data_IF_143234462035
#
_entry.id   IF_143234462035
#
_cell.length_a   1.000
_cell.length_b   1.000
_cell.length_c   1.000
_cell.angle_alpha   90.00
_cell.angle_beta   90.00
_cell.angle_gamma   90.00
#
_symmetry.space_group_name_H-M   'P 1'
#
loop_
_entity.id
_entity.type
_entity.pdbx_description
1 polymer ?
#
# COMPACT_ATOMS: atom_id res chain seq x y z
N UNK A 1 -19.59 22.64 23.30
CA UNK A 1 -20.72 22.26 21.75
C UNK A 1 -19.56 22.12 20.65
N UNK A 2 -20.14 21.08 19.79
CA UNK A 2 -19.33 20.42 18.87
C UNK A 2 -19.51 21.59 17.36
N UNK A 3 -18.35 21.68 16.85
CA UNK A 3 -19.05 22.54 15.69
C UNK A 3 -18.48 22.14 14.37
N UNK A 4 -17.86 20.47 14.32
CA UNK A 4 -17.78 19.76 12.81
C UNK A 4 -16.69 18.57 13.33
N UNK A 5 -17.08 17.72 12.38
CA UNK A 5 -16.34 16.23 13.07
C UNK A 5 -15.11 15.84 11.70
N UNK A 6 -14.30 15.63 12.37
CA UNK A 6 -13.40 14.98 11.44
C UNK A 6 -13.35 13.23 11.06
N UNK A 7 -13.59 12.94 10.03
CA UNK A 7 -13.76 11.23 9.75
C UNK A 7 -13.43 11.43 8.30
N UNK A 8 -12.98 9.62 7.98
CA UNK A 8 -13.68 8.94 6.44
C UNK A 8 -14.88 9.24 6.03
N UNK A 9 -14.97 8.61 5.09
CA UNK A 9 -15.91 9.14 4.29
C UNK A 9 -16.82 7.58 4.48
N UNK A 10 -16.65 6.83 5.54
CA UNK A 10 -17.57 5.49 5.85
C UNK A 10 -18.55 5.86 6.04
N UNK A 11 -19.77 5.21 6.10
CA UNK A 11 -21.55 5.32 6.54
C UNK A 11 -22.00 5.90 8.20
N UNK A 12 -20.88 5.37 9.07
CA UNK A 12 -20.59 4.66 10.37
C UNK A 12 -20.33 6.86 10.69
N UNK A 13 -19.58 7.08 9.82
CA UNK A 13 -19.09 8.61 10.12
C UNK A 13 -19.65 9.59 9.36
N UNK A 14 -20.45 9.41 8.32
CA UNK A 14 -21.76 10.27 7.89
C UNK A 14 -22.99 10.17 8.89
N UNK A 15 -23.19 9.28 9.28
CA UNK A 15 -24.10 9.28 10.44
C UNK A 15 -23.93 9.87 11.72
N UNK A 16 -22.78 9.54 12.54
CA UNK A 16 -22.43 10.32 13.00
C UNK A 16 -22.80 12.11 13.21
N UNK A 17 -22.02 12.16 12.12
CA UNK A 17 -22.15 14.23 11.67
C UNK A 17 -23.09 14.38 11.69
N UNK A 18 -24.23 13.67 10.57
CA UNK A 18 -25.64 13.80 10.50
C UNK A 18 -26.37 13.75 11.88
N UNK A 19 -25.89 12.75 12.97
CA UNK A 19 -26.92 13.08 14.20
C UNK A 19 -26.71 14.11 15.12
N UNK A 20 -24.89 14.29 14.82
CA UNK A 20 -24.43 15.58 16.12
C UNK A 20 -25.14 16.98 14.94
N UNK A 21 -26.02 17.09 13.98
CA UNK A 21 -26.07 18.12 13.68
C UNK A 21 -24.82 19.09 12.96
N UNK A 22 -23.55 18.59 12.68
CA UNK A 22 -22.55 19.37 12.68
C UNK A 22 -21.96 19.03 11.29
N UNK A 23 -21.02 19.84 10.42
CA UNK A 23 -20.83 19.58 9.05
C UNK A 23 -19.74 18.56 9.22
N UNK A 24 -19.20 17.57 8.53
CA UNK A 24 -18.03 16.57 8.58
C UNK A 24 -17.07 17.04 7.57
N UNK A 25 -15.72 17.71 8.34
CA UNK A 25 -14.62 17.28 7.34
C UNK A 25 -13.85 16.01 6.72
N UNK A 26 -13.52 15.88 5.60
CA UNK A 26 -12.82 14.67 5.39
C UNK A 26 -11.37 14.47 5.69
N UNK A 27 -11.31 13.51 6.27
CA UNK A 27 -9.82 13.04 6.97
C UNK A 27 -8.81 13.46 5.48
N UNK A 28 -7.55 14.08 5.94
CA UNK A 28 -6.65 13.93 4.82
C UNK A 28 -5.93 12.97 4.96
N UNK A 29 -5.95 12.64 6.03
CA UNK A 29 -4.98 10.96 5.42
C UNK A 29 -5.98 9.76 4.38
N UNK A 30 -6.97 9.98 4.17
CA UNK A 30 -7.99 9.22 3.47
C UNK A 30 -8.09 10.20 2.20
N UNK A 31 -8.18 11.24 2.37
CA UNK A 31 -7.82 12.29 0.80
C UNK A 31 -6.57 11.76 -0.07
N UNK A 32 -5.58 11.76 0.79
CA UNK A 32 -4.05 11.18 0.38
C UNK A 32 -4.26 10.23 0.08
N UNK A 33 -4.98 8.67 0.46
CA UNK A 33 -4.66 7.46 0.05
C UNK A 33 -5.72 7.23 -1.18
N UNK A 34 -6.69 8.71 -1.41
CA UNK A 34 -7.45 8.24 -2.83
C UNK A 34 -6.69 8.73 -3.64
N UNK A 35 -5.59 10.05 -3.45
CA UNK A 35 -5.05 10.54 -4.72
C UNK A 35 -3.88 9.31 -5.16
N UNK A 36 -3.39 8.45 -3.71
CA UNK A 36 -2.08 7.41 -4.20
C UNK A 36 -2.77 6.34 -5.28
N UNK A 37 -3.97 6.04 -4.63
CA UNK A 37 -4.75 4.87 -5.69
C UNK A 37 -5.18 5.70 -6.64
N UNK A 38 -5.63 6.74 -7.03
CA UNK A 38 -5.57 7.15 -8.56
C UNK A 38 -3.83 7.53 -9.42
N UNK A 39 -3.15 7.64 -8.53
CA UNK A 39 -2.04 8.17 -9.03
C UNK A 39 -1.41 6.52 -9.40
N UNK A 40 -1.99 5.18 -8.73
CA UNK A 40 -1.34 3.86 -9.10
C UNK A 40 -1.80 3.36 -9.96
N UNK A 41 -3.41 4.16 -10.87
CA UNK A 41 -4.27 3.11 -11.58
C UNK A 41 -3.96 2.61 -12.51
N UNK A 42 -2.94 4.04 -13.47
CA UNK A 42 -2.13 2.95 -15.19
C UNK A 42 -1.44 2.08 -13.96
N UNK A 43 -0.98 1.25 -13.28
CA UNK A 43 0.25 0.33 -12.53
C UNK A 43 -0.87 -0.63 -12.15
N UNK A 44 -2.59 -0.81 -11.96
CA UNK A 44 -3.13 -1.79 -11.16
C UNK A 44 -3.07 -3.03 -11.83
N UNK A 45 -2.61 -3.49 -12.88
CA UNK A 45 -2.43 -5.15 -13.12
C UNK A 45 -1.27 -5.29 -12.83
N UNK A 46 0.59 -4.31 -12.71
CA UNK A 46 0.99 -4.91 -12.10
C UNK A 46 1.32 -5.19 -10.86
N UNK A 47 0.32 -4.46 -10.00
CA UNK A 47 0.05 -4.16 -8.71
C UNK A 47 -0.63 -5.41 -8.06
N UNK A 48 -1.59 -5.74 -9.00
CA UNK A 48 -2.37 -7.12 -8.63
C UNK A 48 -1.27 -8.67 -9.01
N UNK A 49 0.04 -8.12 -9.96
CA UNK A 49 0.83 -9.00 -9.84
C UNK A 49 1.51 -9.55 -8.87
N UNK A 50 1.93 -8.10 -8.55
CA UNK A 50 2.93 -8.31 -7.19
C UNK A 50 2.14 -8.47 -5.86
N UNK A 51 1.03 -8.37 -5.25
CA UNK A 51 -0.14 -8.79 -4.84
C UNK A 51 0.33 -10.35 -4.91
N UNK A 52 0.03 -10.95 -5.91
CA UNK A 52 -0.63 -12.04 -5.75
C UNK A 52 1.16 -13.20 -5.58
N UNK A 53 2.03 -12.63 -6.06
CA UNK A 53 3.57 -12.64 -5.96
C UNK A 53 3.66 -12.83 -4.14
N UNK A 54 3.71 -11.38 -3.96
CA UNK A 54 3.71 -11.32 -2.34
C UNK A 54 2.88 -12.63 -1.36
N UNK A 55 1.86 -12.97 -1.79
CA UNK A 55 1.03 -13.66 -0.97
C UNK A 55 1.66 -15.11 -1.14
N UNK A 56 2.16 -16.13 -2.40
CA UNK A 56 2.47 -16.64 -2.55
C UNK A 56 4.14 -17.13 -2.05
N UNK A 57 4.88 -15.84 -2.15
CA UNK A 57 5.92 -15.67 -1.10
C UNK A 57 5.73 -16.17 0.51
N UNK A 58 4.53 -15.82 0.85
CA UNK A 58 4.49 -16.12 2.40
C UNK A 58 3.39 -17.33 2.32
N UNK A 59 4.31 -18.45 1.64
CA UNK A 59 3.43 -19.95 1.80
C UNK A 59 4.99 -20.62 2.50
N UNK A 60 4.26 -21.98 3.16
CA UNK A 60 5.17 -21.95 4.07
C UNK A 60 7.05 -22.57 3.24
N UNK A 61 7.00 -23.05 2.44
CA UNK A 61 7.93 -23.61 1.33
C UNK A 61 8.47 -22.50 1.09
N UNK A 62 8.30 -21.56 0.17
CA UNK A 62 8.43 -20.46 -0.53
C UNK A 62 9.34 -19.39 0.52
N UNK A 63 8.43 -19.54 1.88
CA UNK A 63 8.98 -18.53 2.83
C UNK A 63 10.27 -18.79 3.48
N UNK A 64 10.03 -20.32 3.69
CA UNK A 64 11.40 -21.12 4.07
C UNK A 64 12.96 -20.90 3.33
N UNK A 65 12.33 -21.01 1.88
CA UNK A 65 13.12 -20.64 0.33
C UNK A 65 13.72 -19.17 0.48
N UNK A 66 12.80 -18.55 0.71
CA UNK A 66 13.02 -16.66 0.82
C UNK A 66 14.15 -16.70 2.12
N UNK A 67 13.77 -17.24 3.04
CA UNK A 67 14.32 -17.03 4.32
C UNK A 67 15.65 -17.10 4.60
N UNK A 68 16.16 -18.09 3.63
CA UNK A 68 17.59 -18.38 3.73
C UNK A 68 18.49 -17.73 2.65
N UNK A 69 17.52 -16.42 1.89
CA UNK A 69 18.26 -15.41 1.52
C UNK A 69 18.25 -14.26 2.18
N UNK A 70 17.15 -14.07 2.52
CA UNK A 70 16.81 -12.62 3.49
C UNK A 70 16.51 -12.59 4.71
N UNK A 71 16.43 -11.77 5.78
CA UNK A 71 15.85 -11.77 7.19
C UNK A 71 14.53 -10.98 6.38
N UNK A 72 14.36 -10.43 5.55
CA UNK A 72 12.82 -9.57 5.39
C UNK A 72 12.00 -10.61 4.55
N UNK A 73 10.62 -9.96 5.28
CA UNK A 73 9.32 -10.99 5.29
C UNK A 73 8.71 -10.09 3.38
N UNK A 74 7.65 -10.95 3.18
CA UNK A 74 7.17 -10.11 2.07
C UNK A 74 5.55 -9.81 2.72
N UNK A 75 5.50 -8.70 2.65
CA UNK A 75 4.34 -7.69 2.88
C UNK A 75 3.17 -8.07 1.98
N UNK A 76 1.82 -8.54 2.18
CA UNK A 76 0.66 -7.90 1.19
C UNK A 76 -0.07 -6.85 1.54
N UNK A 77 -0.77 -6.32 0.53
CA UNK A 77 -1.70 -4.99 0.90
C UNK A 77 -2.99 -5.70 1.52
N UNK A 78 -3.42 -4.36 1.99
CA UNK A 78 -4.87 -5.01 2.78
C UNK A 78 -5.87 -3.72 2.39
N UNK A 79 -6.94 -3.70 1.75
CA UNK A 79 -7.69 -2.78 1.49
C UNK A 79 -8.45 -2.07 2.14
N UNK A 80 -8.37 -2.49 3.24
CA UNK A 80 -8.92 -0.92 4.44
C UNK A 80 -7.75 -0.26 5.04
N UNK A 81 -6.14 -0.68 4.64
CA UNK A 81 -5.56 -0.18 5.45
C UNK A 81 -4.72 0.92 4.19
N UNK A 82 -4.85 2.04 4.25
CA UNK A 82 -4.41 3.19 3.50
C UNK A 82 -3.11 3.42 3.29
N UNK A 83 -1.97 2.48 3.95
CA UNK A 83 -0.84 2.79 2.91
C UNK A 83 -0.53 0.91 2.99
N UNK A 84 -0.78 0.45 2.44
CA UNK A 84 -0.89 -1.03 2.82
C UNK A 84 -0.26 -1.36 1.34
N UNK A 85 -0.72 -0.72 -0.12
CA UNK A 85 -0.25 -0.82 -1.35
C UNK A 85 1.13 -0.48 -1.04
N UNK A 86 1.40 1.00 -0.86
CA UNK A 86 2.66 1.23 -0.92
C UNK A 86 3.87 0.45 -0.28
N UNK A 87 3.49 0.26 1.51
CA UNK A 87 4.08 -0.30 2.14
C UNK A 87 4.67 -1.96 1.06
N UNK A 88 4.24 -2.45 0.64
CA UNK A 88 3.86 -3.67 0.34
C UNK A 88 4.11 -3.30 -1.14
N UNK A 89 4.55 -2.58 -1.97
CA UNK A 89 5.65 -2.28 -3.39
C UNK A 89 7.50 -1.69 -2.59
N UNK A 90 6.87 -1.20 -1.57
CA UNK A 90 8.34 -0.64 -1.30
C UNK A 90 9.37 -2.00 -0.91
N UNK A 91 8.26 -3.28 -0.12
CA UNK A 91 8.66 -4.28 0.55
C UNK A 91 9.37 -5.45 -0.76
N UNK A 92 8.64 -5.10 -1.78
CA UNK A 92 9.12 -5.77 -2.92
C UNK A 92 9.80 -5.19 -3.55
N UNK A 93 10.51 -4.18 -4.05
CA UNK A 93 11.35 -3.56 -4.68
C UNK A 93 12.55 -3.64 -3.51
N UNK A 94 12.83 -4.08 -2.18
CA UNK A 94 13.47 -4.20 -1.28
C UNK A 94 13.91 -5.98 -1.44
N UNK A 95 13.18 -6.11 -1.41
CA UNK A 95 13.15 -7.83 -1.77
C UNK A 95 13.35 -8.56 -3.12
N UNK A 96 13.51 -7.67 -4.27
CA UNK A 96 13.45 -8.63 -5.44
C UNK A 96 14.36 -9.02 -5.41
N UNK A 97 15.66 -8.98 -5.47
CA UNK A 97 16.87 -9.49 -5.89
C UNK A 97 16.82 -10.87 -4.85
N UNK A 98 16.44 -11.49 -3.92
CA UNK A 98 16.17 -12.37 -2.83
C UNK A 98 14.95 -13.14 -3.64
N UNK A 99 13.79 -12.69 -4.15
CA UNK A 99 13.09 -13.08 -5.08
C UNK A 99 13.24 -14.06 -6.13
N UNK A 100 14.25 -13.54 -6.85
CA UNK A 100 14.67 -14.34 -7.98
C UNK A 100 15.40 -15.38 -7.69
N UNK A 101 16.20 -15.97 -6.25
CA UNK A 101 16.16 -17.02 -6.40
C UNK A 101 15.33 -18.22 -5.55
N UNK A 102 14.31 -18.00 -5.65
CA UNK A 102 13.16 -18.77 -5.11
C UNK A 102 12.75 -19.21 -6.49
N UNK A 103 12.12 -19.64 -7.46
CA UNK A 103 12.27 -20.93 -8.63
C UNK A 103 10.55 -20.92 -8.64
N UNK A 104 10.35 -21.45 -7.66
CA UNK A 104 8.71 -21.60 -7.36
C UNK A 104 8.07 -20.86 -7.61
N UNK A 105 7.74 -19.33 -7.58
CA UNK A 105 7.60 -18.43 -8.25
C UNK A 105 7.69 -17.50 -8.91
N UNK A 106 8.87 -18.55 -9.90
CA UNK A 106 9.44 -17.76 -11.02
C UNK A 106 8.33 -17.06 -12.23
N UNK A 107 7.50 -17.99 -12.27
CA UNK A 107 5.79 -17.58 -13.22
C UNK A 107 5.28 -16.26 -12.90
N UNK A 108 5.50 -16.08 -11.29
CA UNK A 108 4.90 -14.49 -10.82
C UNK A 108 5.53 -13.41 -11.08
N UNK A 109 7.01 -13.97 -11.56
CA UNK A 109 7.84 -12.19 -11.39
C UNK A 109 6.90 -11.04 -12.90
N UNK A 110 6.88 -10.03 -12.14
CA UNK A 110 7.28 -9.44 -13.11
C UNK A 110 8.43 -8.96 -14.09
N UNK A 111 8.50 -8.35 -15.30
CA UNK A 111 8.95 -8.14 -16.90
C UNK A 111 9.93 -7.13 -15.97
N UNK A 112 11.12 -6.89 -16.11
CA UNK A 112 11.96 -5.97 -16.26
C UNK A 112 11.60 -4.37 -16.59
N UNK A 113 10.13 -4.27 -18.00
CA UNK A 113 9.58 -2.66 -17.61
C UNK A 113 8.74 -2.65 -16.59
N UNK A 114 7.85 -3.65 -16.39
CA UNK A 114 7.00 -3.45 -15.46
C UNK A 114 7.92 -3.21 -14.09
N UNK A 115 8.54 -3.72 -13.42
CA UNK A 115 9.34 -3.74 -12.47
C UNK A 115 10.13 -2.46 -12.59
N UNK A 116 10.76 -2.10 -13.48
CA UNK A 116 11.09 0.12 -13.86
C UNK A 116 9.57 0.76 -12.94
N UNK A 117 8.69 0.19 -13.54
CA UNK A 117 7.96 1.55 -13.33
C UNK A 117 7.41 1.31 -12.10
N UNK A 118 7.05 0.36 -11.82
CA UNK A 118 7.15 0.36 -10.25
C UNK A 118 8.41 0.94 -8.95
N UNK A 119 9.41 0.80 -9.34
CA UNK A 119 10.39 1.16 -8.71
C UNK A 119 10.04 2.97 -8.68
N UNK A 120 9.67 3.31 -10.20
CA UNK A 120 9.40 4.75 -10.47
C UNK A 120 8.40 4.87 -10.04
N UNK A 121 7.12 4.03 -9.51
CA UNK A 121 6.21 4.89 -8.74
C UNK A 121 7.08 4.46 -7.33
N UNK A 122 7.49 3.96 -7.07
CA UNK A 122 7.49 4.06 -5.27
C UNK A 122 8.89 5.21 -4.92
N UNK A 123 9.71 5.46 -5.69
CA UNK A 123 10.43 7.24 -5.55
C UNK A 123 9.17 7.95 -5.44
N UNK A 124 8.48 7.52 -6.47
CA UNK A 124 7.24 9.34 -6.10
C UNK A 124 6.56 9.58 -5.07
N UNK A 125 6.04 7.63 -4.53
CA UNK A 125 5.42 7.75 -3.23
C UNK A 125 6.09 8.35 -1.99
N UNK A 126 7.46 8.10 -2.16
CA UNK A 126 8.57 8.03 -0.93
C UNK A 126 8.83 9.62 -0.45
N UNK A 127 8.64 10.47 -1.94
CA UNK A 127 9.00 11.41 -1.94
C UNK A 127 7.66 12.62 -1.00
N UNK A 128 6.64 11.73 -0.49
CA UNK A 128 5.04 12.23 -0.10
C UNK A 128 5.11 11.86 1.11
N UNK A 129 6.07 10.67 1.80
CA UNK A 129 5.85 9.98 2.73
C UNK A 129 6.11 11.10 3.94
N UNK A 130 6.98 12.30 3.54
CA UNK A 130 7.08 13.10 4.83
C UNK A 130 5.81 14.20 4.66
N UNK A 131 4.93 14.39 3.59
CA UNK A 131 3.91 14.99 3.83
C UNK A 131 2.61 14.18 4.59
N UNK A 132 2.69 12.35 4.22
CA UNK A 132 2.13 11.70 4.87
C UNK A 132 2.21 11.86 6.52
N UNK A 133 3.19 11.70 6.78
CA UNK A 133 3.70 11.77 8.63
C UNK A 133 3.08 13.65 8.94
N UNK A 134 3.45 14.33 8.40
CA UNK A 134 2.49 15.71 8.70
C UNK A 134 1.16 15.89 8.86
N UNK A 135 0.36 15.12 7.36
CA UNK A 135 -0.92 15.08 8.09
C UNK A 135 -1.32 14.50 8.81
N UNK A 136 -0.69 13.40 9.57
CA UNK A 136 -1.50 12.88 10.97
C UNK A 136 -0.27 13.34 12.10
N UNK A 137 0.10 14.52 12.07
CA UNK A 137 0.84 15.09 13.34
C UNK A 137 0.15 16.05 13.60
N UNK A 138 -0.94 16.68 12.82
CA UNK A 138 -1.78 17.89 13.39
C UNK A 138 -3.12 17.64 13.79
N UNK A 139 -3.08 17.03 15.27
CA UNK A 139 -4.35 17.08 15.90
C UNK A 139 -5.59 17.94 16.28
#
# INVERSE_FOLDING_TARGET
MVRFFIGGNCSTNQYIATKLGVPRIGCSSHRFNLADNRFLEDNHNQIDLIQTLMIQLRQPNNAAALARVTKLKPIKSNATRWSSTFTMLESYVKIRDAILTVRAVEEHMCRCNAHHRIIAAVEKLKKLDSVWVKLQAQK
#
